data_IF_133669087758
#
_entry.id   IF_133669087758
#
_cell.length_a   1.000
_cell.length_b   1.000
_cell.length_c   1.000
_cell.angle_alpha   90.00
_cell.angle_beta   90.00
_cell.angle_gamma   90.00
#
_symmetry.space_group_name_H-M   'P 1'
#
loop_
_entity.id
_entity.type
_entity.pdbx_description
1 polymer ?
#
# COMPACT_ATOMS: atom_id res chain seq x y z
N UNK A 1 -6.51 4.29 -23.22
CA UNK A 1 -7.88 3.86 -23.47
C UNK A 1 -8.38 3.28 -24.81
N UNK A 2 -8.48 2.47 -25.18
CA UNK A 2 -8.77 1.41 -26.76
C UNK A 2 -10.73 1.42 -25.98
N UNK A 3 -11.26 1.46 -27.35
CA UNK A 3 -12.60 0.80 -27.33
C UNK A 3 -12.73 -0.42 -28.35
N UNK A 4 -12.78 -1.11 -27.86
CA UNK A 4 -12.50 -2.84 -28.50
C UNK A 4 -13.68 -2.51 -29.97
N UNK A 5 -13.03 -3.18 -31.15
CA UNK A 5 -14.02 -3.13 -32.02
C UNK A 5 -13.95 -4.67 -32.76
N UNK A 6 -14.59 -5.27 -33.72
CA UNK A 6 -14.58 -6.15 -34.29
C UNK A 6 -13.26 -6.21 -35.25
N UNK A 7 -12.16 -7.01 -35.05
CA UNK A 7 -11.49 -7.48 -35.87
C UNK A 7 -12.00 -7.42 -37.26
N UNK A 8 -11.16 -6.27 -38.73
CA UNK A 8 -11.59 -6.36 -39.36
C UNK A 8 -12.85 -5.02 -39.35
N UNK A 9 -13.41 -4.36 -38.55
CA UNK A 9 -13.83 -3.00 -38.80
C UNK A 9 -12.99 -1.83 -38.82
N UNK A 10 -13.20 -0.63 -39.78
CA UNK A 10 -12.87 0.97 -39.56
C UNK A 10 -13.12 1.33 -38.34
N UNK A 11 -11.63 2.17 -37.19
CA UNK A 11 -12.16 2.44 -36.01
C UNK A 11 -13.50 3.89 -36.19
N UNK A 12 -14.18 3.80 -35.66
CA UNK A 12 -15.57 4.71 -35.02
C UNK A 12 -15.13 6.12 -35.70
N UNK A 13 -15.83 6.76 -35.71
CA UNK A 13 -15.05 8.52 -35.56
C UNK A 13 -13.97 8.89 -36.50
N UNK A 14 -13.18 8.05 -37.55
CA UNK A 14 -12.03 7.99 -37.91
C UNK A 14 -10.53 7.74 -36.69
N UNK A 15 -10.76 7.11 -35.46
CA UNK A 15 -9.90 6.38 -34.48
C UNK A 15 -8.95 6.23 -35.07
N UNK A 16 -7.51 5.47 -34.72
CA UNK A 16 -6.27 4.85 -35.43
C UNK A 16 -6.79 3.92 -34.27
N UNK A 17 -6.03 2.56 -35.11
CA UNK A 17 -6.12 1.23 -34.79
C UNK A 17 -4.90 0.80 -33.70
N UNK A 18 -4.99 0.66 -32.71
CA UNK A 18 -4.07 0.41 -31.75
C UNK A 18 -3.66 -1.46 -31.92
N UNK A 19 -2.47 -1.42 -32.17
CA UNK A 19 -1.82 -3.06 -32.58
C UNK A 19 -1.57 -3.60 -31.23
N UNK A 20 -1.99 -3.20 -29.76
CA UNK A 20 -2.23 -4.02 -29.19
C UNK A 20 -3.68 -4.55 -28.79
N UNK A 21 -2.76 -6.26 -28.98
CA UNK A 21 -4.63 -6.74 -29.03
C UNK A 21 -4.97 -7.05 -27.78
N UNK A 22 -6.43 -6.85 -28.05
CA UNK A 22 -7.52 -7.59 -27.33
C UNK A 22 -7.21 -9.13 -26.70
N UNK A 23 -7.57 -9.70 -25.68
CA UNK A 23 -7.45 -11.08 -25.33
C UNK A 23 -7.95 -11.44 -26.40
N UNK A 24 -9.54 -11.22 -27.15
CA UNK A 24 -9.92 -12.18 -27.64
C UNK A 24 -10.19 -12.18 -29.43
N UNK A 25 -8.72 -11.05 -29.97
CA UNK A 25 -8.46 -10.68 -31.07
C UNK A 25 -9.20 -9.63 -31.58
N UNK A 26 -10.10 -9.47 -31.00
CA UNK A 26 -11.00 -7.51 -31.54
C UNK A 26 -9.62 -6.90 -31.47
N UNK A 27 -9.76 -5.86 -32.32
CA UNK A 27 -8.84 -4.81 -32.69
C UNK A 27 -9.18 -3.77 -31.67
N UNK A 28 -8.32 -2.72 -31.09
CA UNK A 28 -8.54 -1.61 -30.60
C UNK A 28 -8.11 -0.47 -30.76
N UNK A 29 -9.29 0.72 -30.92
CA UNK A 29 -9.73 1.91 -31.70
C UNK A 29 -9.04 3.14 -30.49
N UNK A 30 -8.05 3.77 -31.44
CA UNK A 30 -7.94 5.29 -30.09
C UNK A 30 -8.83 6.13 -30.76
N UNK A 31 -9.95 6.76 -29.91
CA UNK A 31 -10.32 8.34 -30.47
C UNK A 31 -9.47 9.37 -30.97
N UNK A 32 -10.00 10.16 -32.55
CA UNK A 32 -9.02 11.36 -32.76
C UNK A 32 -8.68 12.35 -31.56
N UNK A 33 -7.77 13.14 -31.11
CA UNK A 33 -7.47 13.77 -30.23
C UNK A 33 -7.62 13.13 -28.93
N UNK A 34 -7.40 12.35 -28.49
CA UNK A 34 -7.13 11.45 -27.27
C UNK A 34 -5.77 11.97 -27.03
N UNK A 35 -5.75 12.38 -25.24
CA UNK A 35 -4.58 12.62 -25.15
C UNK A 35 -3.35 11.39 -24.52
N UNK A 36 -2.01 11.86 -25.09
CA UNK A 36 -1.39 10.81 -24.35
C UNK A 36 -0.21 11.25 -23.41
N UNK A 37 0.25 10.63 -22.38
CA UNK A 37 1.19 10.93 -21.50
C UNK A 37 2.15 10.49 -21.67
N UNK A 38 3.39 10.92 -21.04
CA UNK A 38 5.03 10.36 -20.65
C UNK A 38 5.06 10.69 -19.15
N UNK A 39 6.21 9.74 -18.94
CA UNK A 39 7.13 9.51 -17.64
C UNK A 39 8.43 10.35 -17.56
N UNK A 40 8.51 11.09 -18.23
CA UNK A 40 9.85 11.99 -18.66
C UNK A 40 10.15 12.29 -17.32
N UNK A 41 9.60 12.80 -16.36
CA UNK A 41 9.04 13.63 -15.09
C UNK A 41 9.88 12.83 -14.15
N UNK A 42 9.60 11.65 -14.37
CA UNK A 42 9.92 10.59 -13.04
C UNK A 42 11.21 9.21 -13.46
N UNK A 43 10.93 9.12 -14.81
CA UNK A 43 11.72 8.25 -15.28
C UNK A 43 13.24 8.01 -14.62
N UNK A 44 14.07 7.45 -13.86
CA UNK A 44 15.34 7.20 -13.11
C UNK A 44 15.58 5.68 -13.22
N UNK A 45 16.71 5.64 -12.55
CA UNK A 45 17.10 3.91 -11.73
C UNK A 45 17.00 3.94 -10.78
N UNK A 46 16.45 2.77 -9.84
CA UNK A 46 16.83 2.81 -8.74
C UNK A 46 15.97 3.78 -7.16
N UNK A 47 14.11 3.66 -8.33
CA UNK A 47 13.22 4.51 -8.09
C UNK A 47 12.73 4.06 -6.63
N UNK A 48 13.19 3.08 -5.88
CA UNK A 48 12.31 2.27 -4.86
C UNK A 48 13.72 2.52 -3.66
N UNK A 49 13.80 3.79 -3.46
CA UNK A 49 14.54 3.95 -2.12
C UNK A 49 14.05 4.36 -0.72
N UNK A 50 14.31 3.31 0.13
CA UNK A 50 13.54 3.07 1.76
C UNK A 50 14.50 4.07 2.80
N UNK A 51 13.90 5.43 3.34
CA UNK A 51 14.76 5.29 4.52
C UNK A 51 13.51 5.33 5.76
N UNK A 52 14.83 4.85 6.56
CA UNK A 52 14.05 4.53 8.01
C UNK A 52 14.79 5.44 8.87
N UNK A 53 13.71 6.39 9.77
CA UNK A 53 14.63 7.67 10.90
C UNK A 53 13.82 7.34 11.86
N UNK A 54 14.75 6.51 12.89
CA UNK A 54 13.82 6.61 14.39
C UNK A 54 14.69 6.42 15.48
N UNK A 55 14.25 6.52 17.00
CA UNK A 55 14.44 6.66 18.46
C UNK A 55 13.91 5.51 19.16
N UNK A 56 14.44 4.63 19.53
CA UNK A 56 14.35 4.15 21.11
C UNK A 56 14.60 4.82 22.66
N UNK A 57 14.18 4.81 23.62
CA UNK A 57 14.25 5.36 24.90
C UNK A 57 14.03 4.56 25.85
N UNK A 58 14.48 3.91 26.64
CA UNK A 58 13.90 2.90 27.82
C UNK A 58 14.70 3.51 29.42
N UNK A 59 13.58 3.68 29.99
CA UNK A 59 13.73 3.79 31.45
C UNK A 59 13.28 2.88 32.39
N UNK A 60 14.18 2.08 32.94
CA UNK A 60 14.25 0.75 34.18
C UNK A 60 14.10 1.52 35.78
N UNK A 61 12.57 1.80 36.06
CA UNK A 61 12.82 2.19 37.76
C UNK A 61 12.62 0.86 38.60
N UNK A 62 13.52 0.59 39.28
CA UNK A 62 13.57 -0.16 40.42
C UNK A 62 12.66 -0.06 41.74
N UNK A 63 11.22 -0.35 42.08
CA UNK A 63 10.95 0.21 43.07
C UNK A 63 11.44 -0.40 44.82
N UNK A 64 11.75 -1.58 44.37
CA UNK A 64 12.64 -2.48 45.62
C UNK A 64 12.98 -4.02 44.98
N UNK A 65 12.86 -4.44 45.42
CA UNK A 65 13.86 -6.09 45.44
C UNK A 65 12.58 -6.79 44.79
N UNK A 66 11.32 -6.70 44.91
CA UNK A 66 9.98 -7.30 44.37
C UNK A 66 9.42 -7.02 43.34
N UNK A 67 9.07 -5.36 42.62
CA UNK A 67 8.82 -4.48 41.87
C UNK A 67 9.73 -3.64 41.31
N UNK A 68 9.42 -4.16 39.68
CA UNK A 68 10.18 -2.84 38.78
C UNK A 68 9.31 -2.37 37.56
N UNK A 69 9.20 -1.29 37.09
CA UNK A 69 8.72 -0.93 36.13
C UNK A 69 9.49 -0.65 34.71
N UNK A 70 9.45 -0.85 33.37
CA UNK A 70 10.27 -0.24 32.67
C UNK A 70 9.23 0.12 31.86
N UNK A 71 9.73 1.44 31.64
CA UNK A 71 8.65 2.18 30.52
C UNK A 71 10.23 2.43 29.12
N UNK A 72 9.47 1.80 27.57
CA UNK A 72 9.64 2.02 26.70
C UNK A 72 9.30 2.87 25.51
N UNK A 73 9.81 4.53 25.10
CA UNK A 73 9.08 5.10 23.99
C UNK A 73 9.91 4.77 22.86
N UNK A 74 9.29 4.67 21.93
CA UNK A 74 9.78 4.37 20.40
C UNK A 74 9.02 5.68 19.04
N UNK A 75 9.53 5.96 18.37
CA UNK A 75 9.49 6.77 17.52
C UNK A 75 9.99 6.29 16.32
N UNK A 76 9.12 5.97 15.18
CA UNK A 76 9.63 5.92 13.73
C UNK A 76 8.98 6.12 12.41
N UNK A 77 9.83 6.94 11.38
CA UNK A 77 9.79 7.32 10.15
C UNK A 77 10.33 6.04 8.89
N UNK A 78 9.07 6.01 8.16
CA UNK A 78 9.54 5.28 7.20
C UNK A 78 9.05 6.32 5.65
N UNK A 79 9.99 6.52 5.04
CA UNK A 79 9.92 6.61 3.75
C UNK A 79 9.99 6.19 2.60
N UNK A 80 9.34 5.73 1.77
CA UNK A 80 9.65 4.29 0.86
C UNK A 80 9.21 5.53 -0.45
N UNK A 81 9.38 5.38 -1.70
CA UNK A 81 9.30 5.86 -2.83
C UNK A 81 9.24 4.68 -3.92
N UNK A 82 8.32 4.90 -5.35
CA UNK A 82 8.15 3.82 -5.90
C UNK A 82 7.15 2.91 -5.53
N UNK A 83 7.62 1.59 -6.51
CA UNK A 83 7.05 0.48 -5.98
C UNK A 83 8.18 -0.88 -5.67
N UNK A 84 7.72 -1.78 -5.29
CA UNK A 84 8.71 -3.08 -5.14
C UNK A 84 8.37 -4.15 -6.13
N UNK A 85 7.25 -3.82 -7.43
CA UNK A 85 7.26 -5.07 -8.11
C UNK A 85 8.09 -4.40 -9.30
N UNK A 86 8.30 -5.71 -10.40
CA UNK A 86 8.24 -5.72 -11.69
C UNK A 86 7.29 -5.64 -12.62
N UNK A 87 7.68 -5.30 -13.89
CA UNK A 87 6.48 -5.51 -14.90
C UNK A 87 7.47 -6.27 -16.11
N UNK A 88 6.72 -7.30 -16.89
CA UNK A 88 7.36 -8.11 -17.80
C UNK A 88 7.42 -7.08 -19.14
N UNK A 89 6.51 -6.12 -19.46
CA UNK A 89 5.98 -5.26 -20.42
C UNK A 89 5.53 -4.05 -19.80
N UNK A 90 6.06 -2.94 -21.06
CA UNK A 90 5.86 -1.47 -20.67
C UNK A 90 4.67 -1.23 -21.18
N UNK A 91 3.90 -0.24 -21.26
CA UNK A 91 3.06 0.65 -21.51
C UNK A 91 2.60 0.37 -23.23
N UNK A 92 3.66 0.49 -24.11
CA UNK A 92 3.90 0.01 -25.57
C UNK A 92 3.92 -1.03 -25.92
N UNK A 93 3.63 -2.28 -25.19
CA UNK A 93 4.17 -3.15 -25.12
C UNK A 93 4.89 -4.10 -25.32
N UNK A 94 6.23 -3.20 -25.03
CA UNK A 94 7.96 -3.98 -25.38
C UNK A 94 7.92 -4.80 -24.19
N UNK A 95 8.90 -5.61 -24.38
CA UNK A 95 9.37 -6.40 -23.36
C UNK A 95 10.32 -5.75 -22.10
N UNK A 96 10.02 -5.75 -20.90
CA UNK A 96 11.22 -4.52 -20.07
C UNK A 96 12.24 -5.65 -19.79
N UNK A 97 13.48 -4.96 -19.09
CA UNK A 97 14.42 -6.02 -18.25
C UNK A 97 13.68 -6.31 -17.19
N UNK A 98 14.48 -7.10 -16.40
CA UNK A 98 14.05 -7.80 -15.01
C UNK A 98 14.17 -6.36 -13.92
N UNK A 99 13.31 -6.12 -12.94
CA UNK A 99 13.76 -4.89 -12.47
C UNK A 99 13.29 -3.67 -12.54
N UNK A 100 12.40 -3.22 -13.98
CA UNK A 100 11.72 -2.47 -14.18
C UNK A 100 10.31 -2.32 -14.29
N UNK A 101 9.63 -0.85 -14.42
CA UNK A 101 8.69 -0.83 -14.69
C UNK A 101 8.33 0.30 -15.24
N UNK A 102 7.13 0.54 -15.87
CA UNK A 102 6.41 1.56 -16.55
C UNK A 102 5.45 2.53 -15.66
N UNK A 103 5.33 3.37 -14.91
CA UNK A 103 4.74 4.24 -14.00
C UNK A 103 4.91 5.75 -14.63
N UNK A 104 3.64 6.41 -14.26
CA UNK A 104 3.29 8.08 -15.34
C UNK A 104 3.06 8.83 -13.79
N UNK A 105 3.43 8.55 -12.79
CA UNK A 105 2.92 9.10 -11.99
C UNK A 105 3.58 8.54 -10.40
N UNK A 106 4.09 9.65 -9.39
CA UNK A 106 4.75 9.13 -8.18
C UNK A 106 4.22 8.09 -7.60
N UNK A 107 4.74 7.26 -7.13
CA UNK A 107 4.46 6.43 -5.77
C UNK A 107 5.41 6.60 -4.78
N UNK A 108 4.44 6.20 -3.35
CA UNK A 108 5.46 6.56 -2.20
C UNK A 108 4.12 5.91 -1.23
N UNK A 109 5.00 5.73 0.02
CA UNK A 109 4.48 5.40 1.55
C UNK A 109 4.99 5.92 2.29
N UNK A 110 4.69 7.03 3.19
CA UNK A 110 5.20 7.38 4.35
C UNK A 110 3.83 7.02 5.75
N UNK A 111 4.93 6.46 6.38
CA UNK A 111 4.77 5.29 7.75
C UNK A 111 5.05 5.61 8.88
N UNK A 112 4.60 6.27 9.67
CA UNK A 112 5.04 6.78 11.13
C UNK A 112 4.22 6.41 12.16
N UNK A 113 4.79 5.89 13.34
CA UNK A 113 4.61 5.38 14.18
C UNK A 113 5.33 6.29 15.18
N UNK A 114 4.21 6.06 16.62
CA UNK A 114 4.95 6.56 18.00
C UNK A 114 4.46 4.87 18.95
N UNK A 115 5.11 4.27 20.02
CA UNK A 115 4.90 3.38 20.68
C UNK A 115 5.32 3.91 22.33
N UNK A 116 4.40 3.82 23.15
CA UNK A 116 5.08 3.79 24.73
C UNK A 116 4.31 2.60 24.87
N UNK A 117 4.97 1.44 25.71
CA UNK A 117 5.10 0.52 25.98
C UNK A 117 5.64 0.41 27.72
N UNK A 118 4.85 -0.67 28.53
CA UNK A 118 5.23 -0.19 29.96
C UNK A 118 4.95 -1.99 30.38
N UNK A 119 6.17 -2.43 30.96
CA UNK A 119 6.23 -3.63 31.49
C UNK A 119 6.32 -3.54 33.27
N UNK A 120 5.72 -4.22 34.15
CA UNK A 120 5.70 -3.86 35.67
C UNK A 120 5.58 -5.37 36.00
N UNK A 121 7.05 -5.69 36.23
CA UNK A 121 7.44 -7.07 37.27
C UNK A 121 7.14 -6.93 38.55
N UNK A 122 6.86 -7.70 38.81
CA UNK A 122 6.50 -7.83 40.56
C UNK A 122 6.05 -9.75 41.11
N UNK A 123 5.86 -9.46 42.14
CA UNK A 123 5.73 -10.32 43.32
C UNK A 123 4.64 -10.67 43.98
N UNK A 124 3.77 -11.29 43.66
CA UNK A 124 2.20 -11.52 44.69
C UNK A 124 2.12 -12.62 45.50
N UNK A 125 2.83 -12.89 46.93
CA UNK A 125 3.38 -13.77 47.31
C UNK A 125 4.57 -14.31 46.94
N UNK A 126 4.02 -16.13 46.91
CA UNK A 126 5.03 -16.40 45.96
C UNK A 126 5.04 -16.18 44.74
N UNK A 127 4.05 -15.78 44.14
CA UNK A 127 3.31 -16.27 42.54
C UNK A 127 4.31 -14.62 41.77
N UNK A 128 5.01 -14.90 40.36
CA UNK A 128 5.48 -13.80 39.66
C UNK A 128 4.44 -13.00 39.03
N UNK A 129 4.28 -11.78 38.84
CA UNK A 129 2.96 -10.96 38.17
C UNK A 129 3.75 -10.41 36.99
N UNK A 130 3.34 -10.45 36.09
CA UNK A 130 3.89 -9.53 34.96
C UNK A 130 2.49 -8.58 34.49
N UNK A 131 2.88 -7.36 34.31
CA UNK A 131 1.95 -6.60 33.66
C UNK A 131 2.13 -5.96 32.54
N UNK A 132 1.89 -5.92 31.19
CA UNK A 132 2.38 -5.33 30.11
C UNK A 132 1.52 -4.40 29.24
N UNK A 133 1.40 -3.48 29.22
CA UNK A 133 0.39 -2.48 28.18
C UNK A 133 1.40 -1.65 27.60
N UNK A 134 0.56 -1.84 26.15
CA UNK A 134 1.45 -0.30 25.25
C UNK A 134 0.20 0.05 24.18
N UNK A 135 0.77 1.33 23.85
CA UNK A 135 -0.13 2.50 23.87
C UNK A 135 0.40 2.40 22.12
N UNK A 136 0.14 2.04 20.64
CA UNK A 136 0.58 2.67 19.44
C UNK A 136 -0.42 3.61 18.53
N UNK A 137 0.48 4.57 17.99
CA UNK A 137 -0.40 5.74 17.01
C UNK A 137 0.28 5.41 15.78
N UNK A 138 -0.28 4.84 15.00
CA UNK A 138 0.07 4.62 13.53
C UNK A 138 -0.52 5.51 12.51
N UNK A 139 0.25 6.20 11.49
CA UNK A 139 -0.27 6.93 10.58
C UNK A 139 0.35 6.42 9.28
N UNK A 140 -0.31 6.12 8.51
CA UNK A 140 0.12 5.26 6.79
C UNK A 140 -0.57 6.47 6.00
N UNK A 141 0.13 7.04 4.80
CA UNK A 141 -0.06 7.82 4.04
C UNK A 141 0.49 7.24 2.67
N UNK A 142 -0.24 6.79 1.88
CA UNK A 142 0.40 6.33 0.62
C UNK A 142 -0.59 6.68 -0.49
N UNK A 143 0.31 7.03 -1.86
CA UNK A 143 -0.42 7.46 -3.03
C UNK A 143 0.30 6.50 -4.21
N UNK A 144 -0.24 5.53 -4.98
CA UNK A 144 -0.01 4.78 -6.07
C UNK A 144 -0.32 5.53 -7.34
N UNK A 145 0.33 4.76 -8.66
CA UNK A 145 0.37 5.23 -9.99
C UNK A 145 -0.40 4.06 -10.10
N UNK A 146 -1.50 3.91 -10.53
CA UNK A 146 -2.58 3.12 -11.25
C UNK A 146 -3.15 3.09 -13.06
N UNK A 147 -1.69 3.99 -13.65
CA UNK A 147 -2.36 4.22 -14.66
C UNK A 147 -2.17 2.99 -15.74
N UNK A 148 -1.48 1.81 -15.29
CA UNK A 148 -1.56 0.66 -15.95
C UNK A 148 -2.73 0.17 -15.69
N UNK A 149 -4.28 0.45 -15.06
CA UNK A 149 -5.45 -0.25 -15.28
C UNK A 149 -6.06 0.19 -16.63
N UNK A 150 -4.92 1.74 -17.17
CA UNK A 150 -5.81 2.08 -18.76
C UNK A 150 -5.46 1.03 -19.87
N UNK A 151 -4.89 0.46 -19.21
CA UNK A 151 -4.66 -1.16 -20.57
C UNK A 151 -5.59 -2.08 -20.18
N UNK A 152 -6.48 -2.21 -19.64
CA UNK A 152 -7.55 -3.33 -18.82
C UNK A 152 -8.37 -3.41 -20.25
N UNK A 153 -9.19 -4.24 -20.62
CA UNK A 153 -10.51 -4.81 -21.38
C UNK A 153 -11.58 -3.67 -21.48
N UNK A 154 -11.51 -3.30 -19.97
CA UNK A 154 -12.56 -2.21 -19.73
C UNK A 154 -12.15 -0.83 -19.24
N UNK A 155 -11.12 -0.38 -19.83
CA UNK A 155 -10.19 0.63 -18.97
C UNK A 155 -10.63 1.68 -19.63
N UNK A 156 -11.89 1.61 -21.19
CA UNK A 156 -12.26 3.08 -21.94
C UNK A 156 -13.70 3.33 -21.01
N UNK A 157 -14.43 2.23 -20.58
CA UNK A 157 -15.76 2.47 -19.61
C UNK A 157 -15.64 3.52 -18.66
N UNK A 158 -13.94 3.81 -18.20
CA UNK A 158 -13.85 4.43 -17.07
C UNK A 158 -13.03 5.97 -17.96
N UNK A 159 -12.14 5.65 -19.03
CA UNK A 159 -11.46 6.95 -19.81
C UNK A 159 -12.21 7.30 -21.00
N UNK A 160 -13.29 6.94 -21.49
CA UNK A 160 -14.21 7.29 -22.22
C UNK A 160 -15.17 7.29 -22.79
N UNK A 161 -16.25 8.13 -23.22
CA UNK A 161 -17.62 7.90 -23.75
C UNK A 161 -17.18 8.23 -25.12
N UNK A 162 -19.15 7.49 -25.65
CA UNK A 162 -19.02 7.68 -27.13
C UNK A 162 -19.95 6.24 -27.37
N UNK A 163 -20.27 6.20 -28.87
CA UNK A 163 -20.99 5.33 -29.43
C UNK A 163 -19.68 3.55 -29.29
N UNK A 164 -18.05 4.18 -29.22
CA UNK A 164 -17.75 3.00 -28.86
C UNK A 164 -17.30 2.69 -27.96
N UNK A 165 -18.13 3.05 -26.77
CA UNK A 165 -18.24 2.58 -25.38
C UNK A 165 -19.42 2.09 -25.04
N UNK A 166 -20.22 2.01 -25.45
CA UNK A 166 -21.51 1.95 -25.92
C UNK A 166 -22.64 2.67 -24.66
N UNK A 167 -22.18 3.74 -24.23
CA UNK A 167 -22.99 4.66 -23.29
C UNK A 167 -23.80 5.22 -24.28
N UNK A 168 -23.24 6.32 -25.08
CA UNK A 168 -24.56 6.82 -25.81
C UNK A 168 -23.80 7.17 -27.08
N UNK A 169 -24.68 6.68 -28.29
CA UNK A 169 -24.20 6.39 -29.45
C UNK A 169 -24.30 7.56 -30.34
N UNK A 170 -24.92 8.83 -29.97
CA UNK A 170 -25.13 10.33 -30.36
C UNK A 170 -24.06 10.86 -30.23
N UNK A 171 -23.08 10.69 -29.42
CA UNK A 171 -21.98 11.67 -28.81
C UNK A 171 -20.80 11.05 -29.62
N UNK A 172 -19.85 12.16 -29.83
CA UNK A 172 -18.68 12.23 -30.62
C UNK A 172 -17.81 11.06 -29.35
N UNK A 173 -16.78 10.11 -29.82
CA UNK A 173 -15.87 8.95 -29.11
C UNK A 173 -14.91 10.17 -28.88
N UNK A 174 -14.33 10.14 -27.35
CA UNK A 174 -13.96 11.02 -26.90
C UNK A 174 -13.08 9.98 -25.45
N UNK A 175 -11.83 10.30 -25.64
CA UNK A 175 -11.21 9.86 -24.37
C UNK A 175 -10.61 10.90 -23.47
N UNK A 176 -10.29 10.62 -22.29
CA UNK A 176 -9.53 11.69 -21.52
C UNK A 176 -8.09 10.62 -21.06
N UNK A 177 -7.05 11.53 -20.29
CA UNK A 177 -6.05 11.22 -20.02
C UNK A 177 -5.76 9.71 -19.39
N UNK A 178 -4.84 8.90 -19.87
CA UNK A 178 -4.93 7.59 -19.12
C UNK A 178 -4.11 7.78 -17.77
N UNK A 179 -3.76 8.93 -17.41
CA UNK A 179 -3.31 9.17 -15.80
C UNK A 179 -4.28 8.81 -14.89
N UNK A 180 -3.72 7.81 -13.89
CA UNK A 180 -5.02 7.69 -12.59
C UNK A 180 -3.71 7.23 -11.37
N UNK A 181 -4.45 7.70 -10.63
CA UNK A 181 -3.44 7.56 -9.27
C UNK A 181 -4.55 7.13 -8.08
N UNK A 182 -4.45 6.34 -6.93
CA UNK A 182 -5.15 5.73 -5.88
C UNK A 182 -4.09 6.74 -4.72
N UNK A 183 -5.12 7.42 -3.91
CA UNK A 183 -4.12 7.58 -2.89
C UNK A 183 -4.98 6.89 -0.93
N UNK A 184 -4.28 6.79 -0.18
CA UNK A 184 -4.85 6.07 1.08
C UNK A 184 -4.01 6.71 1.80
N UNK A 185 -5.37 7.14 3.32
CA UNK A 185 -4.56 7.62 4.52
C UNK A 185 -5.31 6.72 5.52
N UNK A 186 -4.50 5.75 6.29
CA UNK A 186 -4.89 5.03 7.48
C UNK A 186 -4.47 5.84 8.80
N UNK A 187 -4.91 5.71 9.97
CA UNK A 187 -4.60 6.21 10.93
C UNK A 187 -5.06 5.26 12.48
N UNK A 188 -4.06 4.17 12.48
CA UNK A 188 -4.72 2.85 13.97
C UNK A 188 -3.80 3.63 15.00
N UNK A 189 -5.11 3.22 15.84
CA UNK A 189 -3.83 3.53 17.61
C UNK A 189 -4.85 2.18 18.22
N UNK A 190 -4.34 1.33 18.84
CA UNK A 190 -3.97 0.73 20.05
C UNK A 190 -3.53 0.85 21.24
N UNK A 191 -4.23 0.20 21.89
CA UNK A 191 -4.00 -0.05 23.28
C UNK A 191 -4.38 -1.29 24.07
N UNK A 192 -3.37 -2.02 24.09
CA UNK A 192 -3.23 -3.64 24.26
C UNK A 192 -2.69 -3.37 26.00
N UNK A 193 -3.50 -4.57 26.95
CA UNK A 193 -2.93 -4.77 28.34
C UNK A 193 -2.98 -6.05 28.09
N UNK A 194 -2.08 -7.04 29.06
CA UNK A 194 -1.77 -7.76 29.88
C UNK A 194 -1.35 -8.46 30.97
N UNK A 195 -2.23 -9.06 32.10
CA UNK A 195 -1.62 -9.82 33.07
C UNK A 195 -1.30 -11.12 33.04
N UNK A 196 -0.36 -11.63 33.68
CA UNK A 196 0.12 -13.18 33.97
C UNK A 196 0.93 -12.95 35.34
N UNK A 197 -0.11 -14.37 35.85
CA UNK A 197 0.42 -14.83 37.04
C UNK A 197 1.12 -16.22 36.83
N UNK A 198 2.31 -16.58 37.14
CA UNK A 198 3.06 -17.76 36.97
C UNK A 198 3.65 -18.12 38.61
N UNK A 199 3.48 -19.75 38.52
CA UNK A 199 4.16 -20.16 40.12
C UNK A 199 5.62 -20.05 40.15
N UNK A 200 5.91 -20.15 41.39
CA UNK A 200 7.74 -20.44 41.48
C UNK A 200 8.07 -21.73 40.01
N UNK A 201 9.23 -21.79 39.83
CA UNK A 201 9.96 -22.86 38.69
C UNK A 201 10.28 -23.99 40.12
N UNK A 202 10.42 -23.67 41.32
CA UNK A 202 11.07 -25.03 41.78
C UNK A 202 9.53 -25.93 42.37
N UNK A 203 8.34 -25.25 42.14
CA UNK A 203 6.84 -26.12 42.60
C UNK A 203 7.18 -27.34 41.56
N UNK A 204 6.63 -28.72 42.10
CA UNK A 204 6.43 -29.85 41.71
C UNK A 204 5.20 -29.18 40.49
N UNK A 205 4.03 -28.44 41.42
CA UNK A 205 2.88 -28.55 40.11
C UNK A 205 3.21 -26.98 39.06
N UNK A 206 3.24 -26.41 38.50
CA UNK A 206 3.56 -25.06 37.72
C UNK A 206 2.23 -24.71 36.85
N UNK A 207 2.02 -23.99 36.83
CA UNK A 207 0.96 -22.68 35.81
C UNK A 207 1.41 -21.16 35.50
N UNK A 208 1.00 -21.18 34.08
CA UNK A 208 0.36 -19.57 33.95
C UNK A 208 -1.00 -19.49 33.59
N UNK A 209 -1.38 -18.08 34.28
CA UNK A 209 -2.73 -17.74 34.14
C UNK A 209 -2.51 -16.41 33.43
N UNK A 210 -3.12 -15.62 32.82
CA UNK A 210 -3.40 -14.22 32.41
C UNK A 210 -4.85 -13.94 31.70
N UNK A 211 -5.02 -12.45 31.76
CA UNK A 211 -5.66 -11.95 31.05
C UNK A 211 -5.48 -10.98 29.93
N UNK A 212 -6.08 -11.07 28.58
CA UNK A 212 -5.39 -9.81 27.68
C UNK A 212 -6.59 -9.16 27.37
N UNK A 213 -6.28 -8.24 26.92
CA UNK A 213 -7.49 -6.63 26.37
C UNK A 213 -6.83 -6.33 25.16
N UNK A 214 -7.55 -5.65 24.29
CA UNK A 214 -7.15 -5.16 23.04
C UNK A 214 -8.53 -3.78 22.52
N UNK A 215 -8.09 -2.88 22.22
CA UNK A 215 -9.53 -1.81 21.89
C UNK A 215 -9.49 -2.01 20.61
#
# INVERSE_FOLDING_TARGET
>A
ANYFVPLSSACPDGGQPNPYRSPAGEGACVPPGSPSINNYAIAGHAINPVTFQGARVEALYKINDDWNVLISQMYQNMDAQGVFYDQPTSSDGRPLAPLDVTLFNNSNDKDRFENTAWTVHGKIGPLRAVYTGGYLVRNVDQVGDYTNYARGVYADYYQCYGPGTGYNNNLKSTCFSPSSTWSSVERNTHLQNEFRLSTPSSWRLRGIVGVYADD
#
